data_IF_220069192563
#
_entry.id   IF_220069192563
#
_cell.length_a   1.000
_cell.length_b   1.000
_cell.length_c   1.000
_cell.angle_alpha   90.00
_cell.angle_beta   90.00
_cell.angle_gamma   90.00
#
_symmetry.space_group_name_H-M   'P 1'
#
loop_
_entity.id
_entity.type
_entity.pdbx_description
1 polymer ?
#
# COMPACT_ATOMS: atom_id res chain seq x y z
N UNK A 1 31.45 -108.05 -4.48
CA UNK A 1 30.82 -106.88 -3.96
C UNK A 1 31.61 -106.49 -2.70
N UNK A 2 33.12 -105.66 -3.06
CA UNK A 2 32.99 -104.84 -1.50
C UNK A 2 32.36 -103.99 -1.18
N UNK A 3 32.09 -103.83 0.21
CA UNK A 3 31.24 -102.72 1.22
C UNK A 3 32.16 -101.59 0.99
N UNK A 4 31.64 -100.06 1.05
CA UNK A 4 31.85 -98.78 1.24
C UNK A 4 32.22 -98.69 2.56
N UNK A 5 33.62 -98.58 2.92
CA UNK A 5 34.55 -98.28 4.28
C UNK A 5 34.43 -96.85 3.78
N UNK A 6 33.31 -96.59 4.83
CA UNK A 6 33.39 -94.67 5.04
C UNK A 6 34.59 -94.70 5.47
N UNK A 7 35.31 -93.54 5.17
CA UNK A 7 36.48 -93.34 5.42
C UNK A 7 36.54 -92.56 7.29
N UNK A 8 37.39 -93.15 8.00
CA UNK A 8 37.28 -92.22 9.30
C UNK A 8 37.70 -91.16 9.37
N UNK A 9 38.10 -90.46 8.03
CA UNK A 9 38.64 -89.14 7.79
C UNK A 9 37.59 -87.75 8.16
N UNK A 10 36.04 -88.33 7.24
CA UNK A 10 35.29 -87.36 6.62
C UNK A 10 34.49 -86.77 8.31
N UNK A 11 34.40 -87.79 9.41
CA UNK A 11 34.04 -87.29 11.02
C UNK A 11 35.03 -86.46 11.43
N UNK A 12 36.28 -87.05 11.09
CA UNK A 12 36.96 -86.38 12.16
C UNK A 12 37.33 -84.64 11.69
N UNK A 13 37.39 -84.42 10.10
CA UNK A 13 36.89 -83.24 9.87
C UNK A 13 35.99 -82.30 9.95
N UNK A 14 34.97 -82.88 10.11
CA UNK A 14 33.47 -82.13 10.63
C UNK A 14 34.02 -82.21 12.01
N UNK A 15 34.43 -82.90 12.71
CA UNK A 15 34.48 -82.43 14.05
C UNK A 15 35.42 -81.30 14.17
N UNK A 16 36.38 -80.77 13.08
CA UNK A 16 37.74 -80.22 13.52
C UNK A 16 36.99 -79.07 13.36
N UNK A 17 35.97 -78.51 12.33
CA UNK A 17 35.48 -77.48 11.39
C UNK A 17 34.52 -77.02 12.71
N UNK A 18 33.65 -78.05 13.19
CA UNK A 18 32.74 -77.56 14.26
C UNK A 18 33.74 -77.12 15.57
N UNK A 19 34.81 -78.04 16.15
CA UNK A 19 36.03 -77.09 16.84
C UNK A 19 35.97 -75.96 16.74
N UNK A 20 36.69 -75.47 15.45
CA UNK A 20 36.93 -74.16 14.87
C UNK A 20 35.91 -72.68 14.83
N UNK A 21 35.07 -73.67 14.39
CA UNK A 21 33.60 -72.47 14.11
C UNK A 21 33.02 -72.69 15.86
N UNK A 22 33.53 -73.04 16.43
CA UNK A 22 33.27 -72.69 17.97
C UNK A 22 33.70 -71.95 18.45
N UNK A 23 35.23 -71.96 18.25
CA UNK A 23 36.45 -70.85 18.56
C UNK A 23 36.13 -69.80 18.30
N UNK A 24 35.89 -69.75 16.91
CA UNK A 24 35.63 -68.42 16.58
C UNK A 24 34.41 -67.93 16.76
N UNK A 25 33.42 -68.48 16.64
CA UNK A 25 32.34 -67.91 17.92
C UNK A 25 32.66 -67.23 18.76
N UNK A 26 32.82 -67.70 19.70
CA UNK A 26 33.61 -67.64 21.69
C UNK A 26 34.12 -66.32 21.11
N UNK A 27 35.29 -66.14 20.19
CA UNK A 27 36.21 -64.86 19.71
C UNK A 27 35.18 -63.80 19.34
N UNK A 28 34.12 -64.30 18.50
CA UNK A 28 32.98 -63.43 18.12
C UNK A 28 32.33 -62.48 19.03
N UNK A 29 32.19 -63.51 20.12
CA UNK A 29 31.00 -63.18 21.20
C UNK A 29 31.43 -62.10 22.11
N UNK A 30 32.28 -62.03 22.69
CA UNK A 30 33.17 -61.56 23.46
C UNK A 30 33.88 -59.95 22.69
N UNK A 31 33.66 -58.87 23.26
CA UNK A 31 34.02 -57.73 22.09
C UNK A 31 35.65 -57.68 22.57
N UNK A 32 36.62 -58.02 21.69
CA UNK A 32 37.68 -58.01 22.37
C UNK A 32 38.32 -56.94 22.84
N UNK A 33 39.48 -57.49 23.89
CA UNK A 33 39.39 -56.02 25.13
C UNK A 33 39.97 -54.57 23.96
N UNK A 34 40.74 -54.87 22.77
CA UNK A 34 40.59 -54.26 22.03
C UNK A 34 39.80 -52.95 21.41
N UNK A 35 38.49 -53.89 21.11
CA UNK A 35 37.33 -52.61 20.46
C UNK A 35 36.60 -52.45 21.63
N UNK A 36 36.49 -52.96 22.76
CA UNK A 36 36.12 -52.29 24.16
C UNK A 36 36.94 -51.37 24.50
N UNK A 37 38.57 -51.37 24.63
CA UNK A 37 39.26 -50.37 24.74
C UNK A 37 39.07 -49.07 23.31
N UNK A 38 39.04 -49.18 22.54
CA UNK A 38 38.84 -48.09 21.21
C UNK A 38 37.44 -47.26 21.86
N UNK A 39 36.19 -48.02 22.07
CA UNK A 39 34.86 -47.40 22.43
C UNK A 39 35.16 -46.58 23.93
N UNK A 40 35.99 -47.40 24.45
CA UNK A 40 36.07 -46.40 25.89
C UNK A 40 37.51 -44.99 25.49
N UNK A 41 37.99 -45.34 24.26
CA UNK A 41 38.52 -44.56 23.86
C UNK A 41 38.31 -43.21 23.11
N UNK A 42 37.11 -43.60 22.84
CA UNK A 42 36.31 -42.68 21.89
C UNK A 42 35.56 -42.22 23.05
N UNK A 43 35.07 -43.15 23.91
CA UNK A 43 34.01 -41.86 24.75
C UNK A 43 34.96 -41.21 25.65
N UNK A 44 35.93 -41.33 26.12
CA UNK A 44 36.62 -40.31 26.80
C UNK A 44 37.35 -39.10 25.93
N UNK A 45 37.38 -39.28 24.37
CA UNK A 45 37.61 -38.36 23.63
C UNK A 45 36.67 -37.18 23.30
N UNK A 46 35.06 -37.89 23.76
CA UNK A 46 34.18 -36.71 23.43
C UNK A 46 33.87 -36.31 24.67
N UNK A 47 33.76 -37.02 25.99
CA UNK A 47 34.02 -36.46 27.00
C UNK A 47 34.93 -35.38 27.20
N UNK A 48 36.43 -35.65 27.02
CA UNK A 48 37.46 -34.48 27.25
C UNK A 48 37.44 -33.25 26.02
N UNK A 49 36.51 -33.53 24.95
CA UNK A 49 36.45 -32.19 23.66
C UNK A 49 35.11 -31.83 23.93
N UNK A 50 34.11 -32.01 24.58
CA UNK A 50 32.46 -32.37 24.48
C UNK A 50 32.17 -30.53 24.37
N UNK A 51 32.94 -29.95 25.22
CA UNK A 51 33.03 -28.23 24.87
C UNK A 51 33.37 -27.54 23.88
N UNK A 52 34.52 -28.36 23.17
CA UNK A 52 34.99 -27.85 21.45
C UNK A 52 33.89 -28.02 20.63
N UNK A 53 33.54 -29.54 21.00
CA UNK A 53 32.75 -29.83 19.76
C UNK A 53 30.55 -29.46 19.65
N UNK A 54 30.57 -28.68 21.16
CA UNK A 54 29.47 -27.62 21.06
C UNK A 54 29.89 -26.31 20.99
N UNK A 55 31.05 -25.91 21.75
CA UNK A 55 31.05 -24.50 21.10
C UNK A 55 30.70 -24.58 19.14
N UNK A 56 31.77 -25.61 18.57
CA UNK A 56 31.61 -25.46 17.12
C UNK A 56 30.64 -25.45 16.53
N UNK A 57 29.37 -26.29 17.38
CA UNK A 57 28.25 -26.49 16.95
C UNK A 57 27.43 -24.96 17.02
N UNK A 58 27.70 -24.57 18.17
CA UNK A 58 26.51 -23.13 18.58
C UNK A 58 27.43 -22.16 17.29
N UNK A 59 28.64 -21.62 17.07
CA UNK A 59 29.23 -21.14 16.24
C UNK A 59 28.51 -21.73 14.67
N UNK A 60 28.59 -22.36 14.20
CA UNK A 60 27.64 -22.89 12.99
C UNK A 60 26.44 -22.36 12.71
N UNK A 61 25.63 -22.80 13.60
CA UNK A 61 23.71 -22.82 13.92
C UNK A 61 23.35 -21.37 14.36
N UNK A 62 23.99 -20.23 15.05
CA UNK A 62 23.25 -19.63 16.19
C UNK A 62 24.14 -18.05 16.24
N UNK A 63 23.91 -17.19 15.53
CA UNK A 63 24.36 -15.62 16.17
C UNK A 63 24.85 -15.29 17.14
N UNK A 64 25.90 -14.91 16.99
CA UNK A 64 26.20 -14.22 18.56
C UNK A 64 25.53 -12.52 18.80
N UNK A 65 25.64 -12.32 19.90
CA UNK A 65 24.95 -10.72 20.07
C UNK A 65 25.33 -9.69 19.50
N UNK A 66 26.77 -9.95 19.12
CA UNK A 66 26.86 -9.16 17.95
C UNK A 66 26.64 -8.88 16.62
N UNK A 67 26.31 -10.03 16.28
CA UNK A 67 25.74 -10.44 15.21
C UNK A 67 24.60 -10.06 14.83
N UNK A 68 23.76 -10.26 16.04
CA UNK A 68 22.51 -9.78 16.23
C UNK A 68 22.09 -8.61 15.77
N UNK A 69 22.83 -7.63 17.02
CA UNK A 69 22.96 -6.30 16.79
C UNK A 69 23.18 -5.83 16.07
N UNK A 70 24.48 -6.15 14.91
CA UNK A 70 25.20 -5.79 13.65
C UNK A 70 23.60 -5.88 12.64
N UNK A 71 22.75 -7.27 12.86
CA UNK A 71 21.92 -7.38 11.90
C UNK A 71 20.76 -6.18 11.81
N UNK A 72 20.47 -6.03 12.97
CA UNK A 72 19.33 -5.72 13.92
C UNK A 72 19.52 -3.88 13.47
N UNK A 73 20.71 -3.30 13.68
CA UNK A 73 21.24 -2.17 13.20
C UNK A 73 21.09 -1.83 11.52
N UNK A 74 21.23 -2.71 10.63
CA UNK A 74 21.31 -2.44 8.66
C UNK A 74 19.76 -2.90 8.83
N UNK A 75 19.01 -3.42 9.80
CA UNK A 75 17.61 -3.65 9.42
C UNK A 75 16.91 -2.40 9.79
N UNK A 76 17.28 -1.51 10.69
CA UNK A 76 17.28 -0.25 11.12
C UNK A 76 17.59 0.81 10.43
N UNK A 77 18.78 0.74 9.62
CA UNK A 77 19.65 1.49 8.76
C UNK A 77 18.45 1.74 7.33
N UNK A 78 18.08 0.40 7.15
CA UNK A 78 17.46 0.44 6.02
C UNK A 78 15.98 0.76 6.12
N UNK A 79 15.33 0.41 7.10
CA UNK A 79 14.00 1.26 7.66
C UNK A 79 14.31 2.51 7.60
N UNK A 80 14.65 3.11 8.50
CA UNK A 80 15.17 4.42 8.41
C UNK A 80 15.25 4.94 7.51
N UNK A 81 15.99 4.60 6.18
CA UNK A 81 16.33 4.94 4.76
C UNK A 81 14.71 5.27 3.82
N UNK A 82 13.48 4.38 4.73
CA UNK A 82 12.61 4.84 4.00
C UNK A 82 11.22 5.76 4.95
N UNK A 83 12.14 6.44 6.21
CA UNK A 83 11.47 7.30 6.79
C UNK A 83 12.28 8.61 7.06
N UNK A 84 13.32 8.56 6.83
CA UNK A 84 14.11 9.82 6.40
C UNK A 84 13.86 10.84 5.75
N UNK A 85 12.43 10.87 5.24
CA UNK A 85 12.16 12.52 4.90
C UNK A 85 11.69 13.15 6.11
N UNK A 86 11.48 12.49 7.23
CA UNK A 86 10.74 13.20 8.12
C UNK A 86 11.78 13.04 9.71
N UNK A 87 13.04 13.58 10.00
CA UNK A 87 13.55 13.59 10.87
C UNK A 87 13.37 15.33 10.65
N UNK A 88 12.85 16.31 11.38
CA UNK A 88 12.65 17.38 11.18
C UNK A 88 11.28 18.36 11.00
N UNK A 89 10.56 17.31 10.28
CA UNK A 89 9.05 18.29 9.90
C UNK A 89 8.17 18.01 11.36
N UNK A 90 8.14 19.35 12.14
CA UNK A 90 7.11 19.85 12.88
C UNK A 90 6.32 20.67 11.59
N UNK A 91 4.48 20.27 11.65
CA UNK A 91 3.89 20.83 11.11
C UNK A 91 3.45 19.83 9.43
N UNK A 92 2.42 19.11 8.93
CA UNK A 92 1.56 18.03 8.32
C UNK A 92 1.86 18.94 6.52
N UNK A 93 3.80 18.51 6.88
CA UNK A 93 4.05 18.16 5.33
C UNK A 93 3.38 16.87 4.44
N UNK A 94 2.33 17.22 3.48
CA UNK A 94 2.38 16.61 2.78
C UNK A 94 3.28 15.76 1.98
N UNK A 95 4.17 15.23 1.79
CA UNK A 95 5.12 14.74 2.02
C UNK A 95 5.39 14.62 0.24
N UNK A 96 6.42 15.55 0.10
CA UNK A 96 6.55 15.25 -1.66
C UNK A 96 7.89 14.23 -1.49
N UNK A 97 7.24 13.15 -2.36
CA UNK A 97 8.39 11.77 -2.72
C UNK A 97 9.31 12.14 -3.36
N UNK A 98 10.88 11.33 -2.59
CA UNK A 98 11.95 12.05 -2.97
C UNK A 98 12.22 11.31 -4.55
N UNK A 99 12.98 12.13 -5.21
CA UNK A 99 13.13 12.05 -6.44
C UNK A 99 13.59 10.24 -6.84
N UNK A 100 12.81 9.80 -7.72
CA UNK A 100 13.05 8.60 -8.06
C UNK A 100 12.23 7.70 -7.41
N UNK A 101 11.76 7.84 -6.35
CA UNK A 101 10.52 7.24 -6.10
C UNK A 101 8.91 7.45 -6.12
N UNK A 102 7.92 7.05 -6.22
CA UNK A 102 6.47 7.29 -6.93
C UNK A 102 6.16 6.56 -7.69
N UNK A 103 7.07 5.92 -8.61
CA UNK A 103 6.71 5.83 -10.50
C UNK A 103 7.00 7.36 -11.54
N UNK A 104 7.38 8.10 -11.03
CA UNK A 104 7.65 9.59 -12.11
C UNK A 104 9.20 9.60 -12.54
N UNK A 105 10.29 8.60 -12.07
CA UNK A 105 11.53 8.45 -12.81
C UNK A 105 12.42 9.89 -12.81
N UNK A 106 11.95 10.65 -11.99
CA UNK A 106 12.29 12.56 -12.27
C UNK A 106 12.24 12.70 -10.76
N UNK A 107 12.55 14.21 -10.82
CA UNK A 107 12.15 14.56 -9.16
C UNK A 107 11.22 15.38 -8.56
N UNK A 108 10.39 14.70 -9.21
CA UNK A 108 8.74 15.42 -8.75
C UNK A 108 7.40 14.96 -9.89
N UNK A 109 6.45 14.67 -9.31
CA UNK A 109 5.13 14.42 -10.11
C UNK A 109 4.48 16.14 -11.13
N UNK A 110 5.42 16.31 -11.64
CA UNK A 110 5.31 17.77 -12.43
C UNK A 110 5.59 17.47 -14.22
N UNK A 111 4.61 17.84 -14.44
CA UNK A 111 4.68 18.13 -15.59
C UNK A 111 5.67 17.19 -16.72
N UNK A 112 5.62 15.92 -16.50
CA UNK A 112 6.28 15.16 -17.25
C UNK A 112 5.99 14.15 -18.60
N UNK A 113 6.27 14.38 -19.82
CA UNK A 113 5.72 13.17 -21.07
C UNK A 113 5.53 12.24 -20.52
N UNK A 114 4.46 11.29 -19.96
CA UNK A 114 4.09 9.69 -19.97
C UNK A 114 4.48 9.38 -21.01
N UNK A 115 5.09 9.33 -22.61
CA UNK A 115 5.08 8.78 -23.87
C UNK A 115 3.84 8.83 -24.22
N UNK A 116 3.78 7.65 -24.90
CA UNK A 116 2.65 6.18 -25.82
C UNK A 116 1.90 5.65 -24.51
N UNK A 117 1.78 5.89 -23.10
CA UNK A 117 1.15 5.40 -22.33
C UNK A 117 -0.73 5.62 -22.19
N UNK A 118 -1.48 4.77 -21.24
CA UNK A 118 -2.58 5.06 -21.16
C UNK A 118 -2.71 5.59 -19.52
N UNK A 119 -3.33 7.25 -20.11
CA UNK A 119 -2.92 8.03 -18.98
C UNK A 119 -4.17 7.61 -17.82
N UNK A 120 -4.36 7.12 -16.48
CA UNK A 120 -5.39 7.50 -15.71
C UNK A 120 -5.04 8.29 -14.15
N UNK A 121 -5.71 9.25 -13.96
CA UNK A 121 -5.85 9.75 -12.26
C UNK A 121 -5.80 8.66 -11.67
N UNK A 122 -5.34 8.76 -10.01
CA UNK A 122 -5.72 8.30 -9.01
C UNK A 122 -5.88 8.75 -7.73
N UNK A 123 -6.74 8.25 -7.07
CA UNK A 123 -7.00 8.24 -6.03
C UNK A 123 -6.19 8.01 -4.33
N UNK A 124 -5.91 8.17 -3.77
CA UNK A 124 -5.36 7.97 -2.84
C UNK A 124 -6.17 7.40 -1.05
N UNK A 125 -6.35 6.52 -0.09
CA UNK A 125 -6.89 6.48 0.80
C UNK A 125 -5.97 6.91 2.03
N UNK A 126 -6.58 7.14 3.12
CA UNK A 126 -6.19 7.35 4.41
C UNK A 126 -4.94 6.12 4.59
N UNK A 127 -5.46 5.03 4.50
CA UNK A 127 -4.25 3.75 4.45
C UNK A 127 -3.18 3.95 3.55
N UNK A 128 -2.89 5.21 2.63
CA UNK A 128 -2.37 5.26 1.75
C UNK A 128 -2.05 4.30 0.30
N UNK A 129 -3.34 3.83 0.20
CA UNK A 129 -3.52 3.00 -0.52
C UNK A 129 -3.73 3.61 -2.01
N UNK A 130 -3.16 3.55 -3.12
CA UNK A 130 -3.59 4.13 -4.48
C UNK A 130 -4.32 3.71 -4.97
N UNK A 131 -5.41 4.05 -5.77
CA UNK A 131 -6.18 3.10 -7.03
C UNK A 131 -6.91 4.21 -8.02
N UNK A 132 -8.10 3.69 -8.19
CA UNK A 132 -8.55 4.82 -9.69
C UNK A 132 -10.07 4.30 -8.84
N UNK A 133 -10.89 5.79 -8.85
CA UNK A 133 -12.54 5.86 -7.94
C UNK A 133 -13.34 4.82 -9.41
N UNK A 134 -13.74 3.60 -8.34
CA UNK A 134 -14.86 2.94 -9.18
C UNK A 134 -16.28 3.55 -9.11
N UNK A 135 -16.74 3.59 -10.51
CA UNK A 135 -17.87 4.18 -10.48
C UNK A 135 -19.15 3.57 -10.66
N UNK A 136 -19.14 1.86 -10.84
CA UNK A 136 -20.33 0.99 -11.21
C UNK A 136 -21.33 1.34 -10.29
N UNK A 137 -22.74 1.00 -10.16
CA UNK A 137 -23.53 0.56 -9.23
C UNK A 137 -23.84 -0.63 -8.32
N UNK A 138 -23.01 -1.29 -9.09
CA UNK A 138 -22.78 -2.97 -8.38
C UNK A 138 -22.14 -2.78 -7.30
N UNK A 139 -21.38 -2.03 -6.95
CA UNK A 139 -20.50 -2.00 -6.02
C UNK A 139 -20.23 -0.46 -5.10
N UNK A 140 -22.16 0.16 -5.30
CA UNK A 140 -22.79 1.70 -4.57
C UNK A 140 -23.89 0.97 -3.91
N UNK A 141 -24.14 1.40 -2.90
CA UNK A 141 -25.44 1.19 -2.60
C UNK A 141 -26.07 3.05 -1.97
N UNK A 142 -27.21 2.69 -1.60
CA UNK A 142 -27.90 4.38 -0.95
C UNK A 142 -27.74 5.57 -1.45
N UNK A 143 -27.97 4.85 -2.97
CA UNK A 143 -27.78 6.11 -4.48
C UNK A 143 -28.90 7.20 -4.34
N UNK A 144 -28.46 8.23 -3.45
CA UNK A 144 -29.73 9.24 -3.48
C UNK A 144 -28.70 10.31 -4.31
N UNK A 145 -29.73 11.96 -4.79
CA UNK A 145 -29.63 12.47 -5.19
C UNK A 145 -28.73 13.50 -4.07
N UNK A 146 -27.46 14.05 -4.51
CA UNK A 146 -26.76 15.02 -3.75
C UNK A 146 -27.07 15.70 -2.92
N UNK A 147 -27.32 16.24 -1.16
CA UNK A 147 -27.75 17.59 -0.72
C UNK A 147 -27.28 18.68 -0.52
N UNK A 148 -25.89 18.43 -1.22
CA UNK A 148 -25.03 19.71 -1.57
C UNK A 148 -25.69 20.62 -2.57
N UNK A 149 -26.28 21.96 -1.74
CA UNK A 149 -27.29 22.89 -2.48
C UNK A 149 -26.02 23.97 -3.30
N UNK A 150 -26.77 24.64 -4.44
CA UNK A 150 -26.08 26.17 -4.45
C UNK A 150 -25.66 26.94 -3.89
N UNK A 151 -26.23 27.18 -2.85
CA UNK A 151 -25.41 28.19 -1.86
C UNK A 151 -24.50 27.30 -1.43
N UNK A 152 -23.74 26.40 -1.06
CA UNK A 152 -23.06 25.72 -0.42
C UNK A 152 -21.89 25.47 -2.03
N UNK A 153 -22.19 25.56 -2.97
CA UNK A 153 -21.35 25.34 -4.35
C UNK A 153 -20.95 26.53 -4.14
N UNK A 154 -21.44 27.69 -4.43
CA UNK A 154 -21.55 29.41 -4.70
C UNK A 154 -20.73 30.01 -3.52
N UNK A 155 -20.45 29.10 -1.84
CA UNK A 155 -19.86 29.88 -0.73
C UNK A 155 -18.27 29.70 -1.02
N UNK A 156 -18.09 29.33 -1.81
CA UNK A 156 -16.18 28.47 -2.22
C UNK A 156 -16.10 29.57 -3.15
N UNK A 157 -15.14 30.85 -2.37
CA UNK A 157 -14.79 31.98 -2.99
C UNK A 157 -13.20 31.49 -3.65
N UNK A 158 -12.76 31.63 -4.84
CA UNK A 158 -12.29 31.69 -5.87
C UNK A 158 -10.98 33.29 -5.89
N UNK A 159 -9.74 32.70 -4.97
CA UNK A 159 -9.14 33.98 -4.70
C UNK A 159 -7.65 33.85 -5.59
N UNK A 160 -6.88 34.55 -5.96
CA UNK A 160 -5.89 34.54 -6.02
C UNK A 160 -4.76 35.00 -4.69
N UNK A 161 -3.60 33.56 -4.23
CA UNK A 161 -2.84 34.45 -3.42
C UNK A 161 -1.76 33.95 -3.42
N UNK A 162 -0.58 34.24 -2.83
CA UNK A 162 0.85 34.12 -2.80
C UNK A 162 1.13 33.22 -1.49
N UNK A 163 1.70 32.24 -1.56
CA UNK A 163 2.17 31.45 0.08
C UNK A 163 3.33 32.25 0.65
N UNK A 164 3.07 32.03 2.03
CA UNK A 164 4.11 33.15 2.73
C UNK A 164 5.59 32.90 2.61
N UNK A 165 5.93 31.63 2.49
CA UNK A 165 7.26 30.79 2.80
C UNK A 165 7.73 31.65 1.13
N UNK A 166 7.04 31.72 0.09
CA UNK A 166 7.60 31.68 -1.40
C UNK A 166 8.20 33.24 -0.92
N UNK A 167 6.70 34.34 -0.60
CA UNK A 167 7.32 35.41 -0.49
C UNK A 167 8.35 35.60 0.57
N UNK A 168 8.54 35.48 1.54
CA UNK A 168 9.88 35.54 2.32
C UNK A 168 11.00 35.34 1.57
N UNK A 169 10.94 34.24 0.62
CA UNK A 169 12.06 33.72 0.08
C UNK A 169 12.72 34.54 -1.61
N UNK A 170 11.27 34.95 -1.89
CA UNK A 170 11.95 35.45 -3.08
C UNK A 170 10.89 37.31 -3.68
N UNK A 171 10.36 37.27 -2.34
CA UNK A 171 9.73 38.87 -2.29
C UNK A 171 8.62 39.04 -3.20
N UNK A 172 8.56 40.21 -4.33
CA UNK A 172 7.51 40.30 -4.91
C UNK A 172 7.96 39.45 -6.10
N UNK A 173 8.47 38.93 -6.77
CA UNK A 173 8.80 37.71 -7.89
C UNK A 173 8.06 36.55 -6.90
N UNK A 174 7.35 35.71 -6.04
CA UNK A 174 6.76 35.34 -5.50
C UNK A 174 5.25 34.75 -6.88
N UNK A 175 5.35 33.50 -6.81
CA UNK A 175 3.96 33.45 -7.87
C UNK A 175 2.78 33.31 -7.23
N UNK A 176 2.03 33.75 -7.87
CA UNK A 176 0.34 33.88 -7.71
C UNK A 176 0.12 32.79 -7.96
N UNK A 177 -1.08 32.22 -7.07
CA UNK A 177 -1.73 30.50 -6.88
C UNK A 177 -2.91 31.13 -7.05
N UNK A 178 -3.97 30.26 -7.82
CA UNK A 178 -5.21 30.32 -7.30
C UNK A 178 -6.02 28.99 -6.83
N UNK A 179 -6.90 29.58 -6.04
CA UNK A 179 -7.48 28.39 -4.72
C UNK A 179 -8.29 28.80 -4.20
N UNK A 180 -9.01 28.42 -2.66
CA UNK A 180 -9.99 28.33 -2.02
C UNK A 180 -9.27 28.47 -0.27
N UNK A 181 -9.87 29.45 -0.10
CA UNK A 181 -8.96 29.46 1.68
C UNK A 181 -9.88 28.99 2.23
N UNK A 182 -9.67 27.40 2.85
CA UNK A 182 -10.32 26.77 3.36
C UNK A 182 -11.10 27.24 4.85
N UNK A 183 -10.49 27.99 5.59
CA UNK A 183 -11.10 28.85 6.64
C UNK A 183 -12.14 29.87 6.51
N UNK A 184 -12.26 29.83 5.14
CA UNK A 184 -13.50 31.25 4.46
C UNK A 184 -14.73 30.61 4.59
N UNK A 185 -14.42 29.15 4.03
CA UNK A 185 -15.41 28.31 3.62
C UNK A 185 -16.32 27.09 4.73
N UNK A 186 -15.59 27.35 5.67
CA UNK A 186 -15.94 26.12 6.99
C UNK A 186 -17.43 27.07 7.35
N UNK A 187 -18.20 25.90 7.64
CA UNK A 187 -19.15 25.91 7.67
C UNK A 187 -20.63 26.45 6.96
N UNK A 188 -19.81 26.71 5.54
CA UNK A 188 -20.71 26.86 4.40
C UNK A 188 -20.77 25.72 3.53
N UNK A 189 -19.69 25.15 3.11
CA UNK A 189 -19.70 23.76 2.73
C UNK A 189 -19.42 22.66 3.85
N UNK A 190 -19.92 21.36 2.45
CA UNK A 190 -19.98 20.09 3.34
C UNK A 190 -18.72 19.96 4.00
N UNK A 191 -18.70 19.32 5.25
CA UNK A 191 -17.25 18.97 5.84
C UNK A 191 -16.52 17.99 4.85
N UNK A 192 -17.12 17.04 4.24
CA UNK A 192 -16.67 16.37 3.11
C UNK A 192 -15.44 17.01 2.17
N UNK A 193 -15.94 18.34 1.99
CA UNK A 193 -15.03 18.99 1.21
C UNK A 193 -13.82 20.03 1.74
N UNK A 194 -13.61 19.83 3.24
CA UNK A 194 -12.64 20.40 4.23
C UNK A 194 -11.77 19.50 4.31
N UNK A 195 -10.66 19.56 4.36
CA UNK A 195 -9.39 18.73 4.84
C UNK A 195 -8.78 19.09 6.52
N UNK A 196 -8.97 18.29 7.53
CA UNK A 196 -8.86 18.67 9.06
C UNK A 196 -7.37 17.96 9.29
N UNK A 197 -6.24 18.88 10.00
CA UNK A 197 -5.64 18.44 10.95
C UNK A 197 -5.80 17.28 12.26
N UNK A 198 -4.61 16.71 12.63
CA UNK A 198 -4.98 16.08 14.08
C UNK A 198 -5.68 16.41 15.26
N UNK A 199 -5.80 17.73 15.16
CA UNK A 199 -6.26 18.62 16.23
C UNK A 199 -7.63 19.10 15.74
N UNK A 200 -8.08 18.75 14.42
CA UNK A 200 -9.54 19.21 13.87
C UNK A 200 -9.39 20.53 13.21
N UNK A 201 -8.48 21.79 13.22
CA UNK A 201 -8.85 22.90 12.44
C UNK A 201 -8.91 22.30 11.12
N UNK A 202 -9.58 22.83 10.52
CA UNK A 202 -9.34 23.25 8.85
C UNK A 202 -8.08 23.87 8.12
N UNK A 203 -7.63 22.65 7.31
CA UNK A 203 -6.32 23.25 6.80
C UNK A 203 -6.29 23.12 5.23
N UNK A 204 -7.04 22.42 4.69
CA UNK A 204 -7.32 22.56 2.95
C UNK A 204 -8.80 22.41 2.96
N UNK A 205 -8.85 21.68 1.36
CA UNK A 205 -10.05 21.91 0.54
C UNK A 205 -9.58 21.01 -0.29
N UNK A 206 -11.06 20.07 -0.20
CA UNK A 206 -10.97 18.74 -1.37
C UNK A 206 -11.36 19.25 -2.81
N UNK A 207 -10.39 19.59 -3.79
CA UNK A 207 -10.16 19.96 -4.90
C UNK A 207 -10.71 19.23 -5.66
N UNK A 208 -10.94 17.56 -5.82
CA UNK A 208 -10.76 16.51 -6.56
C UNK A 208 -12.15 16.14 -6.54
N UNK A 209 -13.14 16.46 -5.11
CA UNK A 209 -14.50 16.33 -5.37
C UNK A 209 -15.50 17.79 -6.06
N UNK A 210 -14.37 18.83 -5.22
CA UNK A 210 -15.30 20.11 -6.15
C UNK A 210 -15.15 20.24 -7.79
N UNK A 211 -14.50 19.85 -8.38
CA UNK A 211 -14.61 19.23 -9.85
C UNK A 211 -15.69 18.33 -10.07
N UNK A 212 -16.39 17.24 -9.63
CA UNK A 212 -17.32 16.83 -9.57
C UNK A 212 -18.63 17.29 -9.52
N UNK A 213 -18.54 18.40 -8.41
CA UNK A 213 -19.57 19.13 -7.68
C UNK A 213 -19.64 20.58 -8.34
N UNK A 214 -18.63 20.53 -9.33
CA UNK A 214 -19.26 22.04 -10.17
C UNK A 214 -20.54 21.73 -11.39
N UNK A 215 -20.00 20.30 -11.91
CA UNK A 215 -20.51 19.28 -12.80
C UNK A 215 -22.44 19.57 -12.09
N UNK A 216 -22.42 19.56 -10.67
CA UNK A 216 -24.11 19.76 -10.38
C UNK A 216 -24.30 21.10 -10.74
N UNK A 217 -23.43 22.14 -10.51
CA UNK A 217 -23.66 23.90 -10.18
C UNK A 217 -24.38 24.08 -11.41
N UNK A 218 -23.42 23.55 -12.65
CA UNK A 218 -23.54 23.37 -14.14
C UNK A 218 -24.93 22.57 -14.58
N UNK A 219 -25.14 21.42 -13.87
CA UNK A 219 -26.87 20.65 -14.09
C UNK A 219 -28.29 21.97 -13.50
N UNK A 220 -27.34 22.37 -12.04
CA UNK A 220 -28.93 23.52 -11.22
C UNK A 220 -28.90 24.58 -12.69
N UNK A 221 -27.47 25.21 -13.08
CA UNK A 221 -28.27 26.20 -13.78
C UNK A 221 -28.62 26.08 -15.20
N UNK A 222 -28.49 24.50 -15.50
CA UNK A 222 -28.94 24.56 -17.19
C UNK A 222 -30.89 24.33 -17.07
N UNK A 223 -31.04 23.54 -16.12
CA UNK A 223 -32.34 23.22 -15.11
C UNK A 223 -33.08 24.82 -14.90
N UNK A 224 -32.29 25.66 -14.38
CA UNK A 224 -32.97 27.07 -14.78
C UNK A 224 -33.15 27.83 -15.78
N UNK A 225 -32.11 27.54 -16.56
CA UNK A 225 -32.43 27.85 -17.92
C UNK A 225 -33.33 27.77 -19.08
N UNK A 226 -33.78 26.32 -18.40
CA UNK A 226 -34.79 25.79 -19.38
C UNK A 226 -36.17 26.11 -18.83
N UNK A 227 -36.15 26.34 -17.87
CA UNK A 227 -37.13 26.99 -16.77
C UNK A 227 -37.59 28.31 -17.14
N UNK A 228 -36.75 29.10 -17.60
CA UNK A 228 -36.78 30.52 -17.88
C UNK A 228 -37.27 30.46 -19.81
N UNK A 229 -36.68 29.60 -20.09
CA UNK A 229 -37.10 29.58 -21.57
C UNK A 229 -38.23 29.38 -21.56
N UNK A 230 -38.72 28.49 -21.07
CA UNK A 230 -40.03 27.57 -21.54
C UNK A 230 -41.12 28.87 -20.62
N UNK A 231 -40.77 29.68 -19.50
CA UNK A 231 -41.52 31.11 -19.26
C UNK A 231 -41.54 31.88 -20.13
N UNK A 232 -40.38 32.25 -20.82
CA UNK A 232 -40.47 33.37 -21.57
C UNK A 232 -41.45 32.80 -23.04
N UNK A 233 -41.15 31.55 -23.83
CA UNK A 233 -42.15 31.11 -24.83
C UNK A 233 -44.00 31.50 -24.50
N UNK A 234 -44.09 30.86 -23.07
CA UNK A 234 -45.57 31.25 -22.93
C UNK A 234 -46.23 32.42 -22.77
N UNK A 235 -45.28 33.19 -22.30
CA UNK A 235 -45.37 34.37 -22.26
C UNK A 235 -45.56 35.85 -23.43
N UNK A 236 -44.55 34.98 -24.58
CA UNK A 236 -44.61 35.18 -26.12
C UNK A 236 -45.79 34.93 -26.64
N UNK A 237 -46.41 33.63 -26.22
CA UNK A 237 -47.90 32.95 -26.72
C UNK A 237 -48.87 33.39 -26.39
N UNK A 238 -48.71 34.88 -24.93
CA UNK A 238 -50.34 34.83 -24.15
C UNK A 238 -49.87 36.30 -25.16
N UNK A 239 -49.12 37.13 -25.81
CA UNK A 239 -48.81 38.35 -25.83
C UNK A 239 -49.23 38.44 -27.38
N UNK A 240 -49.07 37.07 -28.42
CA UNK A 240 -49.04 36.96 -29.22
C UNK A 240 -51.18 36.90 -29.23
N UNK A 241 -51.65 35.86 -28.48
CA UNK A 241 -53.13 35.89 -28.45
C UNK A 241 -53.81 37.43 -28.03
N UNK A 242 -53.30 38.00 -26.65
CA UNK A 242 -53.88 39.40 -26.63
C UNK A 242 -54.12 40.21 -27.96
N UNK A 243 -52.34 40.29 -28.26
CA UNK A 243 -52.71 41.52 -29.10
C UNK A 243 -54.10 40.77 -30.42
N UNK A 244 -53.56 39.77 -30.59
CA UNK A 244 -55.19 38.95 -31.95
C UNK A 244 -56.44 39.29 -31.56
N UNK A 245 -56.94 39.38 -30.17
CA UNK A 245 -57.77 39.76 -29.54
C UNK A 245 -58.19 41.39 -29.53
N UNK A 246 -56.99 42.13 -29.13
CA UNK A 246 -57.29 43.84 -29.49
C UNK A 246 -57.68 44.07 -30.64
N UNK A 247 -57.11 43.46 -31.65
CA UNK A 247 -57.21 43.62 -33.04
C UNK A 247 -58.64 43.45 -33.95
N UNK A 248 -59.22 42.21 -33.05
CA UNK A 248 -60.56 42.06 -33.23
C UNK A 248 -61.33 42.99 -33.01
N UNK A 249 -60.90 43.50 -31.95
CA UNK A 249 -61.92 44.27 -30.84
C UNK A 249 -62.20 45.60 -31.75
N UNK A 250 -61.08 45.92 -32.08
CA UNK A 250 -61.00 47.64 -32.86
C UNK A 250 -61.64 47.27 -34.14
N UNK A 251 -61.58 46.12 -34.60
CA UNK A 251 -62.27 45.89 -35.40
C UNK A 251 -64.22 45.75 -36.01
N UNK A 252 -64.07 45.39 -34.27
CA UNK A 252 -66.00 45.13 -34.07
C UNK A 252 -66.83 46.18 -33.94
N UNK A 253 -65.89 47.71 -33.78
CA UNK A 253 -66.21 48.77 -33.03
C UNK A 253 -66.47 50.17 -33.99
N UNK A 254 -66.01 49.68 -35.58
CA UNK A 254 -66.76 50.72 -36.81
C UNK A 254 -67.29 50.01 -37.35
#
# INVERSE_FOLDING_TARGET
MADPQVPAGDLGDLRQMLRDLAQRLRELEKPSGSQFNQLVNRMLDIVNNIDTIVAGAIGRTSYSAAQIDSKDSSVLSQAKSYADGAAGAREPAFSVLSPGKGGTGSGNSYNIDLGSTTRRASWVSDAGVLGTALSSEKIKQDITPTSVTEADLRAARIVDFRYIAAVEAQGDAAPVEVGVIAEQVEGHVPDRMLYRDEEGAVVGFEYALSGVLAWRLGQIVADRVDALTATGTAQADLITDLSARIDALERGSK
#
